data_IF_568935179232
#
_entry.id   IF_568935179232
#
_cell.length_a   1.000
_cell.length_b   1.000
_cell.length_c   1.000
_cell.angle_alpha   90.00
_cell.angle_beta   90.00
_cell.angle_gamma   90.00
#
_symmetry.space_group_name_H-M   'P 1'
#
loop_
_entity.id
_entity.type
_entity.pdbx_description
1 polymer ?
#
# COMPACT_ATOMS: atom_id res chain seq x y z
N UNK A 1 -22.68 -17.16 32.64
CA UNK A 1 -22.21 -16.77 31.15
C UNK A 1 -23.44 -16.40 30.40
N UNK A 2 -23.63 -15.01 30.23
CA UNK A 2 -24.76 -14.56 29.31
C UNK A 2 -24.64 -14.44 27.73
N UNK A 3 -25.63 -14.85 27.01
CA UNK A 3 -25.32 -15.09 25.53
C UNK A 3 -25.55 -13.17 25.17
N UNK A 4 -25.78 -12.53 25.64
CA UNK A 4 -25.63 -11.43 25.28
C UNK A 4 -24.43 -10.56 25.58
N UNK A 5 -23.18 -10.81 26.85
CA UNK A 5 -22.25 -10.50 26.82
C UNK A 5 -21.12 -11.29 25.63
N UNK A 6 -22.10 -12.37 25.68
CA UNK A 6 -21.01 -13.48 24.16
C UNK A 6 -21.14 -12.44 22.78
N UNK A 7 -21.95 -12.19 22.69
CA UNK A 7 -22.35 -11.86 21.64
C UNK A 7 -21.60 -10.56 21.36
N UNK A 8 -21.65 -9.90 22.64
CA UNK A 8 -21.14 -8.06 22.83
C UNK A 8 -19.61 -8.82 21.95
N UNK A 9 -18.66 -9.70 23.15
CA UNK A 9 -17.32 -10.19 22.95
C UNK A 9 -16.91 -10.14 21.64
N UNK A 10 -17.71 -11.30 20.52
CA UNK A 10 -17.60 -11.68 19.40
C UNK A 10 -17.93 -10.80 18.75
N UNK A 11 -18.80 -9.60 18.61
CA UNK A 11 -18.70 -8.15 17.88
C UNK A 11 -17.37 -7.43 18.05
N UNK A 12 -16.40 -7.21 19.44
CA UNK A 12 -15.34 -6.32 19.37
C UNK A 12 -14.50 -7.16 18.62
N UNK A 13 -14.39 -8.65 18.78
CA UNK A 13 -13.63 -9.73 18.65
C UNK A 13 -13.52 -9.60 16.60
N UNK A 14 -14.35 -9.12 16.14
CA UNK A 14 -14.81 -9.30 14.97
C UNK A 14 -14.08 -7.69 14.34
N UNK A 15 -14.75 -7.33 15.08
CA UNK A 15 -13.66 -5.10 14.78
C UNK A 15 -12.81 -5.33 14.59
N UNK A 16 -12.02 -5.54 15.95
CA UNK A 16 -10.95 -5.62 15.95
C UNK A 16 -9.62 -6.53 14.99
N UNK A 17 -10.37 -7.72 14.52
CA UNK A 17 -9.65 -8.12 13.66
C UNK A 17 -9.66 -7.79 12.01
N UNK A 18 -11.34 -7.75 12.18
CA UNK A 18 -10.90 -6.12 10.47
C UNK A 18 -9.68 -5.44 10.62
N UNK A 19 -9.91 -4.65 11.61
CA UNK A 19 -8.83 -3.49 11.44
C UNK A 19 -7.71 -4.13 11.20
N UNK A 20 -7.62 -5.09 11.86
CA UNK A 20 -6.11 -5.29 11.26
C UNK A 20 -5.72 -5.85 10.36
N UNK A 21 -6.71 -6.74 9.19
CA UNK A 21 -6.94 -7.26 8.03
C UNK A 21 -6.45 -5.83 7.70
N UNK A 22 -7.36 -4.85 7.44
CA UNK A 22 -7.55 -3.65 6.66
C UNK A 22 -6.12 -2.95 6.82
N UNK A 23 -5.46 -2.78 8.12
CA UNK A 23 -4.37 -2.29 8.18
C UNK A 23 -3.04 -2.98 7.13
N UNK A 24 -2.89 -4.35 7.76
CA UNK A 24 -1.72 -5.11 7.08
C UNK A 24 -1.90 -5.01 5.29
N UNK A 25 -3.12 -4.89 5.33
CA UNK A 25 -3.65 -4.70 3.61
C UNK A 25 -2.89 -3.86 2.84
N UNK A 26 -3.31 -2.22 3.85
CA UNK A 26 -2.73 -1.31 3.46
C UNK A 26 -1.00 -1.16 2.88
N UNK A 27 -0.53 -1.65 4.06
CA UNK A 27 0.61 -2.07 4.42
C UNK A 27 1.48 -2.51 3.61
N UNK A 28 0.73 -3.79 3.13
CA UNK A 28 1.38 -4.78 1.89
C UNK A 28 1.48 -3.78 0.68
N UNK A 29 0.24 -2.99 0.24
CA UNK A 29 0.03 -2.29 -1.20
C UNK A 29 0.96 -1.27 -0.84
N UNK A 30 1.62 -0.66 -0.14
CA UNK A 30 2.69 0.45 -0.24
C UNK A 30 3.87 -0.64 0.00
N UNK A 31 3.78 -1.37 0.74
CA UNK A 31 5.43 -2.33 0.79
C UNK A 31 5.57 -2.13 -0.60
N UNK A 32 4.32 -3.03 -1.61
CA UNK A 32 4.78 -3.38 -2.68
C UNK A 32 4.89 -2.51 -3.74
N UNK A 33 4.36 -0.69 -3.45
CA UNK A 33 4.89 0.12 -4.55
C UNK A 33 6.05 0.32 -4.45
N UNK A 34 6.48 0.59 -2.92
CA UNK A 34 7.58 0.98 -2.60
C UNK A 34 8.92 0.27 -2.73
N UNK A 35 8.71 -1.62 -3.23
CA UNK A 35 9.32 -2.44 -3.35
C UNK A 35 10.58 -2.19 -4.36
N UNK A 36 11.94 -2.14 -4.42
CA UNK A 36 12.57 -1.77 -5.34
C UNK A 36 12.79 -3.08 -6.53
N UNK A 37 12.98 -3.21 -7.81
CA UNK A 37 13.04 -4.05 -8.94
C UNK A 37 14.08 -4.83 -8.59
N UNK A 38 15.18 -4.70 -7.81
CA UNK A 38 16.15 -5.26 -7.28
C UNK A 38 15.95 -6.37 -6.02
N UNK A 39 14.94 -5.86 -5.56
CA UNK A 39 14.40 -6.62 -4.83
C UNK A 39 13.11 -7.24 -4.69
N UNK A 40 13.01 -7.75 -5.76
CA UNK A 40 11.82 -8.07 -6.79
C UNK A 40 10.15 -7.51 -6.89
N UNK A 41 10.51 -6.24 -6.50
CA UNK A 41 9.52 -5.22 -7.12
C UNK A 41 9.12 -4.61 -8.20
N UNK A 42 8.57 -3.36 -8.12
CA UNK A 42 8.07 -2.99 -9.78
C UNK A 42 9.14 -1.31 -9.09
N UNK A 43 9.35 -0.88 -8.13
CA UNK A 43 9.82 0.54 -8.43
C UNK A 43 11.01 1.11 -8.30
N UNK A 44 11.57 1.74 -9.61
CA UNK A 44 13.15 1.79 -9.90
C UNK A 44 13.58 2.44 -8.93
N UNK A 45 14.96 2.28 -8.81
CA UNK A 45 15.68 2.79 -8.15
C UNK A 45 16.83 3.35 -7.90
N UNK A 46 17.06 4.15 -9.46
CA UNK A 46 17.90 5.04 -9.83
C UNK A 46 18.57 5.90 -9.16
N UNK A 47 17.40 6.83 -8.39
CA UNK A 47 18.07 7.75 -7.22
C UNK A 47 17.54 7.49 -6.18
N UNK A 48 16.42 6.74 -6.22
CA UNK A 48 15.74 6.40 -4.84
C UNK A 48 14.92 7.63 -4.73
N UNK A 49 14.93 8.77 -5.34
CA UNK A 49 14.14 9.79 -5.14
C UNK A 49 12.91 10.15 -5.52
N UNK A 50 12.71 9.24 -6.61
CA UNK A 50 11.11 8.53 -6.46
C UNK A 50 10.43 7.87 -4.82
N UNK A 51 11.31 6.90 -4.58
CA UNK A 51 10.31 6.51 -3.45
C UNK A 51 10.30 6.99 -2.19
N UNK A 52 11.45 7.66 -2.02
CA UNK A 52 11.49 9.08 -1.11
C UNK A 52 10.51 10.42 -1.74
N UNK A 53 9.95 10.28 -2.22
CA UNK A 53 9.16 11.63 -2.88
C UNK A 53 7.94 11.57 -2.48
N UNK A 54 7.32 10.36 -2.05
CA UNK A 54 6.04 10.09 -1.59
C UNK A 54 5.65 10.73 -0.52
N UNK A 55 4.57 11.23 -0.82
CA UNK A 55 3.78 12.14 0.43
C UNK A 55 2.45 11.48 0.81
N UNK A 56 2.22 11.58 2.47
CA UNK A 56 0.57 10.39 2.14
C UNK A 56 -0.21 11.53 3.06
N UNK A 57 -1.81 11.58 2.43
CA UNK A 57 -2.59 12.24 3.05
C UNK A 57 -2.51 12.56 4.37
N UNK A 58 -2.50 13.24 5.71
CA UNK A 58 -2.59 13.41 6.83
C UNK A 58 -1.16 12.49 7.79
N UNK A 59 -0.37 12.17 6.49
CA UNK A 59 1.26 11.93 7.53
C UNK A 59 2.15 12.78 6.55
N UNK A 60 3.24 12.22 6.73
CA UNK A 60 4.46 12.77 6.19
C UNK A 60 4.88 12.18 4.57
N UNK A 61 6.17 13.07 4.82
CA UNK A 61 7.12 12.82 3.35
C UNK A 61 7.74 11.63 3.60
N UNK A 62 8.27 10.70 2.60
CA UNK A 62 9.38 10.01 2.28
C UNK A 62 8.73 8.65 2.30
N UNK A 63 9.74 7.09 2.67
CA UNK A 63 9.88 6.37 1.86
C UNK A 63 8.74 5.34 2.17
N UNK A 64 8.57 5.24 4.00
CA UNK A 64 7.67 4.69 4.93
C UNK A 64 6.87 5.30 5.61
N UNK A 65 7.02 6.95 5.08
CA UNK A 65 5.96 7.60 5.66
C UNK A 65 3.92 7.44 5.72
N UNK A 66 3.54 5.66 4.69
CA UNK A 66 2.73 5.34 5.09
C UNK A 66 2.28 4.38 6.17
N UNK A 67 3.52 4.22 6.59
CA UNK A 67 3.33 3.15 7.87
C UNK A 67 2.55 4.18 9.06
N UNK A 68 2.92 5.19 9.26
CA UNK A 68 2.43 6.64 10.54
C UNK A 68 1.07 6.41 9.72
N UNK A 69 0.54 6.59 8.68
CA UNK A 69 -1.17 6.63 8.24
C UNK A 69 -2.03 5.32 8.73
N UNK A 70 -0.68 4.10 8.57
CA UNK A 70 -1.72 2.76 8.62
C UNK A 70 -1.74 2.80 9.96
N UNK A 71 -0.87 2.97 10.77
CA UNK A 71 -0.98 2.82 12.18
C UNK A 71 -2.27 3.52 12.70
N UNK A 72 -2.75 4.88 12.37
CA UNK A 72 -3.62 5.69 12.77
C UNK A 72 -5.11 5.33 12.18
N UNK A 73 -5.29 4.88 10.67
CA UNK A 73 -6.19 4.26 10.14
C UNK A 73 -7.46 3.65 10.93
N UNK A 74 -8.33 4.28 10.83
CA UNK A 74 -10.07 3.28 11.17
C UNK A 74 -10.63 2.46 10.19
N UNK A 75 -11.51 2.07 10.21
CA UNK A 75 -12.46 0.97 9.17
C UNK A 75 -13.34 2.09 8.73
N UNK A 76 -13.05 2.14 7.07
CA UNK A 76 -13.75 3.06 6.04
C UNK A 76 -13.08 4.41 6.23
N UNK A 77 -11.93 4.55 6.51
CA UNK A 77 -10.77 5.42 6.20
C UNK A 77 -10.48 5.12 4.70
N UNK A 78 -10.48 6.58 3.84
CA UNK A 78 -9.39 6.58 2.33
C UNK A 78 -8.10 6.59 2.96
N UNK A 79 -7.22 5.49 2.02
CA UNK A 79 -5.88 6.56 2.54
C UNK A 79 -5.33 6.97 0.99
N UNK A 80 -4.40 8.24 0.88
CA UNK A 80 -4.07 8.34 -0.21
C UNK A 80 -2.86 8.50 0.13
N UNK A 81 -1.83 8.22 -0.93
CA UNK A 81 -0.64 8.77 -1.09
C UNK A 81 -0.29 9.31 -2.53
N UNK A 82 0.35 9.67 -3.20
CA UNK A 82 1.40 10.28 -4.07
C UNK A 82 2.39 10.56 -4.02
N UNK A 83 3.00 10.40 -5.06
CA UNK A 83 4.51 10.76 -5.53
C UNK A 83 4.83 11.73 -6.56
N UNK A 84 5.47 12.95 -5.42
CA UNK A 84 5.80 14.39 -5.90
C UNK A 84 6.91 14.47 -6.94
N UNK A 85 6.94 14.22 -7.89
CA UNK A 85 8.28 14.28 -8.69
C UNK A 85 8.01 14.37 -10.43
N UNK A 86 8.63 14.60 -10.93
CA UNK A 86 7.60 15.08 -12.33
C UNK A 86 7.82 13.75 -13.95
N UNK A 87 8.56 12.98 -13.19
CA UNK A 87 8.76 11.30 -14.05
C UNK A 87 7.97 10.72 -12.85
N UNK A 88 7.25 10.53 -12.00
CA UNK A 88 6.48 9.28 -11.49
C UNK A 88 5.75 8.80 -12.22
N UNK A 89 4.73 9.48 -13.30
CA UNK A 89 3.77 9.34 -14.14
C UNK A 89 4.75 8.51 -15.52
N UNK A 90 5.54 8.75 -15.70
CA UNK A 90 6.69 8.34 -16.65
C UNK A 90 7.24 7.09 -16.44
N UNK A 91 7.45 7.02 -14.67
CA UNK A 91 8.03 5.33 -14.48
C UNK A 91 6.68 4.67 -14.02
N UNK A 92 5.54 5.09 -14.15
CA UNK A 92 4.91 4.41 -13.86
C UNK A 92 4.23 3.59 -15.21
N UNK A 93 3.37 4.55 -15.88
CA UNK A 93 3.13 3.95 -17.61
C UNK A 93 3.97 4.01 -18.81
N UNK A 94 5.24 4.60 -18.49
CA UNK A 94 6.39 4.52 -19.75
C UNK A 94 6.13 5.86 -20.29
N UNK A 95 7.09 5.89 -21.44
CA UNK A 95 7.08 6.66 -22.14
C UNK A 95 8.16 7.09 -23.36
N UNK A 96 8.33 8.32 -24.07
CA UNK A 96 9.67 8.38 -25.23
C UNK A 96 10.45 8.72 -24.34
N UNK A 97 11.67 8.34 -24.54
CA UNK A 97 13.10 9.09 -24.06
C UNK A 97 13.17 10.01 -24.89
N UNK A 98 13.75 11.38 -24.61
CA UNK A 98 14.35 12.46 -25.32
C UNK A 98 15.11 11.71 -26.91
N UNK A 99 15.48 10.50 -27.39
CA UNK A 99 16.05 10.24 -28.47
C UNK A 99 14.99 9.57 -29.34
N UNK A 100 14.06 9.33 -28.59
CA UNK A 100 12.74 8.68 -29.31
C UNK A 100 13.04 7.16 -28.98
N UNK A 101 13.68 6.37 -28.16
CA UNK A 101 13.33 4.80 -27.90
C UNK A 101 12.03 5.06 -26.73
N UNK A 102 11.61 4.31 -26.63
CA UNK A 102 10.61 3.46 -25.71
C UNK A 102 11.14 3.29 -24.51
N UNK A 103 10.44 3.42 -23.24
CA UNK A 103 10.85 2.94 -21.88
C UNK A 103 9.64 2.46 -21.84
N UNK A 104 9.34 1.00 -21.20
CA UNK A 104 8.08 0.20 -20.91
C UNK A 104 7.84 1.19 -19.47
N UNK A 105 6.64 0.74 -19.05
CA UNK A 105 6.35 1.68 -17.47
C UNK A 105 6.61 0.43 -16.89
N UNK A 106 6.51 0.82 -15.85
CA UNK A 106 6.45 0.13 -13.88
C UNK A 106 5.42 -0.56 -13.81
N UNK A 107 4.07 -0.11 -13.80
CA UNK A 107 3.20 -0.30 -13.78
C UNK A 107 3.33 -0.40 -11.60
N UNK A 108 4.19 0.07 -11.13
CA UNK A 108 4.19 0.04 -10.06
C UNK A 108 3.09 0.08 -8.50
N UNK A 109 2.22 1.11 -8.85
CA UNK A 109 0.68 1.67 -8.32
C UNK A 109 -0.20 0.31 -9.02
N UNK A 110 -0.32 0.51 -10.10
CA UNK A 110 -1.15 -0.42 -11.09
C UNK A 110 -0.92 -1.73 -11.05
N UNK A 111 -0.13 -2.12 -10.52
CA UNK A 111 0.45 -3.53 -10.44
C UNK A 111 0.01 -3.70 -9.07
N UNK A 112 0.57 -3.13 -7.74
CA UNK A 112 -0.23 -3.49 -6.93
C UNK A 112 -1.76 -3.34 -6.29
N UNK A 113 -1.93 -2.35 -6.97
CA UNK A 113 -3.92 -2.19 -6.84
C UNK A 113 -4.54 -3.52 -7.92
N UNK A 114 -4.35 -4.06 -9.05
CA UNK A 114 -4.39 -5.68 -9.59
C UNK A 114 -4.42 -6.72 -8.21
N UNK A 115 -3.66 -6.26 -7.36
CA UNK A 115 -3.18 -7.62 -6.25
C UNK A 115 -4.01 -6.91 -4.92
N UNK A 116 -5.15 -6.50 -5.11
CA UNK A 116 -5.73 -5.98 -3.90
C UNK A 116 -6.27 -6.76 -2.99
N UNK A 117 -7.37 -8.12 -4.12
CA UNK A 117 -8.25 -8.93 -3.82
C UNK A 117 -7.13 -9.66 -2.85
N UNK A 118 -6.14 -10.46 -3.57
CA UNK A 118 -5.50 -11.54 -3.02
C UNK A 118 -4.70 -10.79 -1.91
N UNK A 119 -4.08 -9.62 -1.59
CA UNK A 119 -3.35 -8.76 -0.31
C UNK A 119 -4.43 -9.49 0.42
N UNK A 120 -5.74 -8.67 0.64
CA UNK A 120 -6.63 -8.54 1.59
C UNK A 120 -7.33 -10.50 2.05
N UNK A 121 -6.98 -11.59 1.07
CA UNK A 121 -7.25 -12.58 1.41
C UNK A 121 -6.33 -13.76 2.37
N UNK A 122 -4.94 -13.23 1.84
CA UNK A 122 -3.68 -13.31 2.32
C UNK A 122 -3.61 -13.29 3.69
N UNK A 123 -3.79 -11.81 4.18
CA UNK A 123 -4.37 -11.13 5.55
C UNK A 123 -5.46 -11.53 6.31
N UNK A 124 -6.50 -11.91 6.01
CA UNK A 124 -7.50 -12.73 6.45
C UNK A 124 -7.14 -14.27 7.08
N UNK A 125 -6.25 -14.90 5.98
CA UNK A 125 -6.32 -16.27 6.09
C UNK A 125 -4.98 -16.11 7.21
N UNK A 126 -4.02 -14.88 7.14
CA UNK A 126 -2.82 -14.72 8.43
C UNK A 126 -3.69 -15.23 9.90
N UNK A 127 -4.53 -14.48 9.92
CA UNK A 127 -5.55 -14.47 11.45
C UNK A 127 -5.95 -15.61 11.99
N UNK A 128 -6.08 -16.66 11.24
CA UNK A 128 -6.44 -17.96 11.77
C UNK A 128 -5.61 -18.67 12.48
N UNK A 129 -4.85 -18.19 13.25
CA UNK A 129 -3.65 -19.13 13.99
C UNK A 129 -4.48 -18.42 15.70
#
# INVERSE_FOLDING_TARGET
MSFGRDLKRLAQEAKANMLTIARASVEDVFEQVQTPRDEGGRMPVESGDLRNSLTMKGGGKGAESYKDVVRTMQLGDVVEGHWDIPYAMVAEFGGKNPDGTERPGNFMVTGAAFDWEQTVERNGGALKK
#
